data_IF_189326287780
#
_entry.id   IF_189326287780
#
_cell.length_a   1.000
_cell.length_b   1.000
_cell.length_c   1.000
_cell.angle_alpha   90.00
_cell.angle_beta   90.00
_cell.angle_gamma   90.00
#
_symmetry.space_group_name_H-M   'P 1'
#
loop_
_entity.id
_entity.type
_entity.pdbx_description
1 polymer ?
#
# COMPACT_ATOMS: atom_id res chain seq x y z
N UNK A 1 -12.50 -10.26 -10.70
CA UNK A 1 -13.58 -10.52 -11.58
C UNK A 1 -12.51 -10.72 -12.93
N UNK A 2 -12.64 -9.63 -13.67
CA UNK A 2 -11.97 -9.65 -15.31
C UNK A 2 -10.47 -10.60 -14.93
N UNK A 3 -9.61 -10.66 -13.85
CA UNK A 3 -8.49 -11.23 -13.75
C UNK A 3 -8.73 -12.99 -14.30
N UNK A 4 -9.91 -12.79 -13.12
CA UNK A 4 -9.99 -14.44 -12.95
C UNK A 4 -10.90 -15.20 -13.93
N UNK A 5 -11.38 -14.34 -14.84
CA UNK A 5 -11.90 -14.98 -16.50
C UNK A 5 -11.26 -14.54 -17.76
N UNK A 6 -9.91 -13.65 -17.40
CA UNK A 6 -9.00 -13.98 -18.85
C UNK A 6 -8.86 -15.24 -19.08
N UNK A 7 -8.05 -16.10 -18.50
CA UNK A 7 -8.00 -17.81 -18.86
C UNK A 7 -8.82 -17.89 -19.65
N UNK A 8 -10.19 -18.13 -18.53
CA UNK A 8 -11.20 -19.20 -19.59
C UNK A 8 -12.44 -18.35 -20.13
N UNK A 9 -11.71 -17.49 -20.53
CA UNK A 9 -13.18 -16.41 -21.48
C UNK A 9 -14.07 -16.79 -22.47
N UNK A 10 -13.36 -17.84 -23.48
CA UNK A 10 -13.69 -18.19 -25.11
C UNK A 10 -14.14 -19.62 -24.23
N UNK A 11 -13.81 -20.17 -23.19
CA UNK A 11 -13.57 -21.64 -23.14
C UNK A 11 -15.00 -21.99 -22.17
N UNK A 12 -15.57 -21.06 -21.23
CA UNK A 12 -16.65 -21.14 -20.48
C UNK A 12 -18.09 -21.06 -20.89
N UNK A 13 -18.80 -21.67 -20.25
CA UNK A 13 -20.18 -20.92 -20.50
C UNK A 13 -20.71 -19.72 -20.03
N UNK A 14 -21.70 -18.99 -20.20
CA UNK A 14 -22.18 -17.66 -19.58
C UNK A 14 -22.41 -17.85 -18.02
N UNK A 15 -23.13 -19.07 -17.66
CA UNK A 15 -23.28 -19.40 -16.26
C UNK A 15 -22.42 -19.79 -15.73
N UNK A 16 -21.02 -20.62 -16.36
CA UNK A 16 -19.68 -21.06 -15.56
C UNK A 16 -18.94 -19.30 -15.58
N UNK A 17 -19.18 -18.70 -16.20
CA UNK A 17 -18.25 -16.82 -16.55
C UNK A 17 -18.86 -16.27 -15.33
N UNK A 18 -20.36 -16.30 -14.53
CA UNK A 18 -21.12 -16.01 -13.66
C UNK A 18 -20.56 -16.34 -12.00
N UNK A 19 -20.20 -17.95 -11.73
CA UNK A 19 -19.91 -18.55 -10.62
C UNK A 19 -17.88 -18.08 -10.70
N UNK A 20 -17.40 -18.14 -12.23
CA UNK A 20 -15.64 -17.76 -11.75
C UNK A 20 -16.01 -16.32 -10.94
N UNK A 21 -16.54 -15.34 -11.69
CA UNK A 21 -16.80 -14.18 -10.86
C UNK A 21 -17.14 -13.99 -9.53
N UNK A 22 -18.11 -14.76 -9.15
CA UNK A 22 -18.66 -14.67 -7.97
C UNK A 22 -17.56 -15.28 -7.04
N UNK A 23 -16.98 -16.44 -7.36
CA UNK A 23 -15.73 -16.92 -6.62
C UNK A 23 -14.33 -16.06 -6.62
N UNK A 24 -14.36 -15.47 -7.47
CA UNK A 24 -12.93 -14.89 -7.90
C UNK A 24 -13.33 -13.31 -6.79
N UNK A 25 -14.54 -12.97 -6.26
CA UNK A 25 -14.35 -11.77 -5.44
C UNK A 25 -13.88 -12.46 -3.97
N UNK A 26 -14.67 -14.07 -4.12
CA UNK A 26 -13.77 -13.97 -2.49
C UNK A 26 -12.42 -14.31 -2.16
N UNK A 27 -12.00 -14.79 -3.45
CA UNK A 27 -10.38 -15.62 -3.87
C UNK A 27 -9.77 -13.77 -3.32
N UNK A 28 -9.93 -12.48 -4.24
CA UNK A 28 -9.72 -11.71 -3.80
C UNK A 28 -9.42 -10.94 -1.85
N UNK A 29 -10.42 -10.69 -1.90
CA UNK A 29 -11.28 -10.69 -0.46
C UNK A 29 -9.91 -11.12 0.42
N UNK A 30 -10.39 -12.19 0.80
CA UNK A 30 -9.34 -13.15 1.10
C UNK A 30 -7.94 -13.37 1.13
N UNK A 31 -7.32 -13.63 -0.21
CA UNK A 31 -6.15 -13.50 -0.43
C UNK A 31 -5.13 -11.90 -0.47
N UNK A 32 -6.08 -11.33 0.00
CA UNK A 32 -5.32 -9.58 0.64
C UNK A 32 -5.20 -9.68 1.99
N UNK A 33 -6.42 -9.74 2.18
CA UNK A 33 -6.27 -10.40 3.92
C UNK A 33 -5.29 -11.25 4.15
N UNK A 34 -5.17 -12.09 3.83
CA UNK A 34 -4.20 -13.01 3.86
C UNK A 34 -2.78 -12.60 4.07
N UNK A 35 -2.59 -12.27 2.81
CA UNK A 35 -1.11 -11.67 2.42
C UNK A 35 -0.79 -10.76 3.21
N UNK A 36 -1.80 -9.83 3.42
CA UNK A 36 -1.17 -8.20 4.82
C UNK A 36 -1.34 -8.81 6.19
N UNK A 37 -2.57 -9.57 6.66
CA UNK A 37 -2.29 -9.82 8.16
C UNK A 37 -1.53 -11.74 8.32
N UNK A 38 -1.70 -12.17 7.87
CA UNK A 38 -0.82 -13.22 7.89
C UNK A 38 0.30 -13.42 7.22
N UNK A 39 0.59 -12.98 6.32
CA UNK A 39 2.15 -13.07 5.43
C UNK A 39 2.95 -12.12 5.51
N UNK A 40 2.53 -10.80 6.24
CA UNK A 40 2.82 -9.45 6.54
C UNK A 40 3.45 -8.90 5.13
N UNK A 41 3.39 -9.44 4.46
CA UNK A 41 3.81 -8.68 3.33
C UNK A 41 2.84 -7.53 2.77
N UNK A 42 3.79 -5.93 2.70
CA UNK A 42 3.51 -4.88 2.31
C UNK A 42 2.72 -4.66 0.45
N UNK A 43 1.33 -5.03 0.33
CA UNK A 43 0.82 -5.02 -0.90
C UNK A 43 -0.05 -3.68 -0.71
N UNK A 44 0.70 -2.56 -1.52
CA UNK A 44 -0.36 -1.32 -0.76
C UNK A 44 -1.29 -1.50 -2.16
N UNK A 45 -1.44 -1.84 -3.19
CA UNK A 45 -2.59 -2.15 -4.25
C UNK A 45 -3.16 -3.38 -4.05
N UNK A 46 -2.30 -4.28 -3.76
CA UNK A 46 -3.08 -5.92 -3.60
C UNK A 46 -3.11 -6.00 -4.67
N UNK A 47 -1.95 -6.26 -5.26
CA UNK A 47 -1.31 -6.52 -6.58
C UNK A 47 -1.57 -8.23 -6.17
N UNK A 48 -0.65 -8.99 -5.30
CA UNK A 48 -0.57 -10.16 -4.98
C UNK A 48 -2.22 -11.03 -5.02
N UNK A 49 -3.02 -10.26 -3.70
CA UNK A 49 -4.33 -10.66 -4.12
C UNK A 49 -5.12 -10.85 -5.61
N UNK A 50 -5.29 -9.56 -5.98
CA UNK A 50 -5.75 -9.42 -7.57
C UNK A 50 -5.20 -9.91 -8.67
N UNK A 51 -4.01 -10.38 -9.18
CA UNK A 51 -2.97 -10.28 -9.53
C UNK A 51 -2.86 -11.86 -10.11
N UNK A 52 -1.92 -12.29 -8.99
CA UNK A 52 -1.46 -13.52 -8.44
C UNK A 52 -2.55 -14.43 -8.18
N UNK A 53 -3.21 -14.34 -7.28
CA UNK A 53 -4.34 -15.50 -6.47
C UNK A 53 -4.93 -15.52 -7.93
N UNK A 54 -5.93 -14.20 -8.36
CA UNK A 54 -7.18 -14.64 -9.15
C UNK A 54 -6.32 -15.06 -10.66
N UNK A 55 -5.31 -15.15 -10.80
CA UNK A 55 -4.91 -15.51 -12.18
C UNK A 55 -4.78 -16.66 -12.26
N UNK A 56 -4.13 -17.43 -10.83
CA UNK A 56 -3.46 -18.88 -10.62
C UNK A 56 -5.03 -19.26 -10.69
N UNK A 57 -5.99 -18.92 -10.07
CA UNK A 57 -7.65 -19.16 -9.96
C UNK A 57 -8.20 -19.30 -11.07
N UNK A 58 -8.32 -18.71 -12.16
CA UNK A 58 -8.82 -18.52 -13.03
C UNK A 58 -8.15 -19.21 -14.33
N UNK A 59 -6.85 -19.86 -14.13
CA UNK A 59 -6.57 -20.60 -14.75
C UNK A 59 -7.04 -22.07 -14.52
N UNK A 60 -6.54 -22.39 -12.74
CA UNK A 60 -7.25 -23.22 -12.77
C UNK A 60 -8.66 -23.35 -13.01
N UNK A 61 -9.75 -22.80 -13.13
CA UNK A 61 -11.10 -22.43 -13.86
C UNK A 61 -11.45 -23.17 -14.60
N UNK A 62 -10.41 -23.02 -16.26
CA UNK A 62 -10.28 -23.34 -17.36
C UNK A 62 -10.09 -25.31 -17.14
N UNK A 63 -9.44 -25.59 -16.45
CA UNK A 63 -9.44 -27.03 -16.24
C UNK A 63 -10.98 -27.69 -15.16
N UNK A 64 -11.88 -26.64 -14.89
CA UNK A 64 -13.22 -27.18 -14.04
C UNK A 64 -14.04 -26.87 -14.85
N UNK A 65 -14.02 -25.68 -15.74
CA UNK A 65 -15.69 -25.58 -16.16
C UNK A 65 -15.23 -24.83 -17.75
N UNK A 66 -14.32 -25.40 -18.19
CA UNK A 66 -14.40 -26.09 -19.47
C UNK A 66 -15.25 -25.96 -20.35
N UNK A 67 -16.05 -25.96 -21.16
CA UNK A 67 -17.66 -26.27 -21.83
C UNK A 67 -16.63 -28.14 -22.75
N UNK A 68 -15.63 -27.93 -23.23
CA UNK A 68 -15.07 -29.25 -24.01
C UNK A 68 -14.28 -30.00 -23.23
N UNK A 69 -13.11 -29.69 -22.49
CA UNK A 69 -12.47 -30.91 -20.96
C UNK A 69 -12.65 -30.27 -20.07
N UNK A 70 -13.51 -29.83 -19.21
CA UNK A 70 -13.85 -29.60 -18.27
C UNK A 70 -13.97 -30.34 -17.21
N UNK A 71 -13.78 -30.47 -16.29
CA UNK A 71 -13.95 -31.68 -14.83
C UNK A 71 -15.79 -31.40 -14.87
N UNK A 72 -15.90 -30.63 -14.70
CA UNK A 72 -17.67 -30.09 -14.32
C UNK A 72 -18.32 -30.91 -16.01
N UNK A 73 -17.41 -30.70 -16.84
CA UNK A 73 -18.78 -31.00 -18.45
C UNK A 73 -18.24 -32.93 -18.77
N UNK A 74 -17.47 -33.52 -17.91
CA UNK A 74 -16.94 -34.93 -17.87
C UNK A 74 -15.63 -35.00 -18.99
N UNK A 75 -14.90 -34.13 -18.80
CA UNK A 75 -13.46 -33.97 -19.19
C UNK A 75 -12.35 -35.11 -18.38
N UNK A 76 -12.70 -34.58 -17.36
CA UNK A 76 -11.28 -35.79 -15.87
C UNK A 76 -10.68 -34.78 -16.08
N UNK A 77 -9.88 -35.50 -14.74
CA UNK A 77 -8.85 -34.53 -13.96
C UNK A 77 -7.14 -34.15 -15.09
N UNK A 78 -7.58 -34.15 -16.06
CA UNK A 78 -6.46 -34.22 -17.04
C UNK A 78 -6.20 -32.78 -17.33
N UNK A 79 -6.85 -31.64 -17.78
CA UNK A 79 -7.29 -30.88 -18.16
C UNK A 79 -6.64 -29.78 -17.12
N UNK A 80 -7.57 -30.11 -15.63
CA UNK A 80 -7.11 -29.54 -14.54
C UNK A 80 -5.13 -29.26 -14.27
N UNK A 81 -4.97 -30.85 -14.20
CA UNK A 81 -3.76 -31.31 -13.85
C UNK A 81 -2.29 -30.29 -14.92
N UNK A 82 -2.77 -30.43 -16.05
CA UNK A 82 -2.25 -29.55 -17.27
C UNK A 82 -2.43 -27.97 -16.76
N UNK A 83 -3.17 -27.29 -16.15
CA UNK A 83 -3.49 -26.01 -15.34
C UNK A 83 -2.49 -26.02 -14.38
N UNK A 84 -2.43 -26.88 -13.73
CA UNK A 84 -1.83 -26.73 -12.25
C UNK A 84 -0.43 -26.70 -12.32
N UNK A 85 -0.44 -27.83 -13.60
CA UNK A 85 0.93 -27.59 -14.05
C UNK A 85 1.86 -26.47 -14.12
N UNK A 86 1.08 -25.77 -15.07
CA UNK A 86 1.14 -24.34 -16.04
C UNK A 86 1.40 -23.31 -14.67
N UNK A 87 0.56 -23.44 -13.93
CA UNK A 87 0.63 -22.39 -12.79
C UNK A 87 1.68 -22.62 -11.93
N UNK A 88 2.01 -23.85 -11.84
CA UNK A 88 3.39 -23.93 -10.80
C UNK A 88 4.61 -23.52 -11.71
N UNK A 89 4.67 -23.62 -13.29
CA UNK A 89 5.81 -23.65 -13.36
C UNK A 89 6.21 -22.20 -13.95
N UNK A 90 5.16 -21.38 -14.61
CA UNK A 90 4.89 -19.74 -14.34
C UNK A 90 5.25 -18.99 -13.18
N UNK A 91 4.89 -20.06 -11.75
CA UNK A 91 5.45 -19.46 -10.56
C UNK A 91 6.85 -19.37 -10.16
N UNK A 92 7.05 -21.26 -10.65
CA UNK A 92 8.42 -21.01 -10.03
C UNK A 92 9.32 -20.34 -11.12
N UNK A 93 9.13 -20.04 -12.43
CA UNK A 93 10.02 -19.10 -13.36
C UNK A 93 9.69 -17.56 -13.03
N UNK A 94 8.81 -16.76 -12.48
CA UNK A 94 8.69 -15.66 -12.54
C UNK A 94 9.03 -15.65 -10.88
N UNK A 95 9.43 -16.79 -9.99
CA UNK A 95 9.79 -16.00 -8.62
C UNK A 95 11.48 -16.43 -8.39
N UNK A 96 12.03 -17.14 -9.27
CA UNK A 96 13.62 -17.39 -9.94
C UNK A 96 13.87 -15.96 -10.29
N UNK A 97 13.35 -15.56 -11.54
CA UNK A 97 13.71 -14.77 -12.55
C UNK A 97 13.43 -13.21 -11.48
N UNK A 98 12.79 -12.99 -11.19
CA UNK A 98 12.53 -11.26 -10.18
C UNK A 98 13.37 -11.16 -9.22
N UNK A 99 13.94 -12.44 -8.43
CA UNK A 99 14.61 -13.04 -7.35
C UNK A 99 16.06 -12.15 -7.60
N UNK A 100 16.72 -13.05 -9.27
CA UNK A 100 17.50 -12.37 -9.54
C UNK A 100 17.49 -10.82 -10.03
N UNK A 101 16.60 -10.33 -10.91
CA UNK A 101 16.39 -8.86 -11.42
C UNK A 101 16.46 -7.93 -10.06
N UNK A 102 15.72 -8.39 -8.92
CA UNK A 102 15.68 -7.01 -7.58
C UNK A 102 16.88 -7.31 -7.30
N UNK A 103 17.80 -8.29 -7.40
CA UNK A 103 18.84 -8.68 -6.79
C UNK A 103 19.81 -7.72 -7.37
N UNK A 104 19.80 -7.56 -8.28
CA UNK A 104 20.88 -6.65 -9.75
C UNK A 104 20.25 -4.83 -9.05
N UNK A 105 18.64 -4.86 -8.95
CA UNK A 105 18.46 -3.47 -9.32
C UNK A 105 18.56 -2.65 -7.49
N UNK A 106 18.47 -3.92 -6.73
CA UNK A 106 18.72 -3.42 -5.44
C UNK A 106 20.49 -2.99 -5.23
N UNK A 107 21.40 -3.80 -5.98
CA UNK A 107 23.09 -3.29 -5.94
C UNK A 107 23.21 -2.47 -7.18
N UNK A 108 22.32 -1.63 -7.45
CA UNK A 108 22.77 -0.92 -8.47
C UNK A 108 21.90 0.45 -8.58
N UNK A 109 20.84 0.66 -8.52
CA UNK A 109 19.83 1.16 -8.38
C UNK A 109 19.39 1.73 -7.02
N UNK A 110 19.58 0.58 -6.26
CA UNK A 110 18.75 0.83 -5.01
C UNK A 110 16.96 -0.27 -5.16
N UNK A 111 16.26 -0.60 -4.43
CA UNK A 111 14.81 -1.06 -4.42
C UNK A 111 13.99 0.21 -3.19
N UNK A 112 14.50 0.92 -2.22
CA UNK A 112 13.52 1.76 -1.63
C UNK A 112 14.05 2.89 -1.29
N UNK A 113 13.43 4.00 -1.30
CA UNK A 113 13.65 5.26 -0.78
C UNK A 113 14.39 5.62 0.52
N UNK A 114 14.72 6.58 1.05
CA UNK A 114 15.43 6.78 2.42
C UNK A 114 13.90 6.69 2.85
N UNK A 115 14.97 6.51 4.36
CA UNK A 115 13.48 6.36 5.83
C UNK A 115 12.83 7.54 5.78
N UNK A 116 13.76 8.43 5.20
CA UNK A 116 12.89 9.91 5.62
C UNK A 116 11.78 10.22 4.30
N UNK A 117 12.40 10.18 3.46
CA UNK A 117 11.32 9.93 2.46
C UNK A 117 10.18 9.26 2.53
N UNK A 118 10.25 7.78 2.45
CA UNK A 118 9.08 7.34 3.59
C UNK A 118 8.09 7.89 4.41
N UNK A 119 8.67 8.15 5.50
CA UNK A 119 7.75 9.08 6.47
C UNK A 119 7.10 10.02 5.75
N UNK A 120 7.84 11.12 5.12
CA UNK A 120 7.33 12.50 4.74
C UNK A 120 6.65 12.40 3.15
N UNK A 121 6.85 11.11 2.41
CA UNK A 121 5.85 10.74 1.38
C UNK A 121 6.70 11.23 0.34
N UNK A 122 6.32 10.60 -0.68
CA UNK A 122 7.21 10.55 -2.26
C UNK A 122 6.71 11.60 -3.17
N UNK A 123 5.54 12.13 -2.63
CA UNK A 123 4.67 13.27 -3.84
C UNK A 123 5.85 14.18 -3.65
N UNK A 124 6.32 14.91 -3.06
CA UNK A 124 7.16 16.03 -2.79
C UNK A 124 8.35 15.76 -3.18
N UNK A 125 9.25 15.10 -3.11
CA UNK A 125 10.32 14.48 -3.17
C UNK A 125 10.51 14.15 -4.92
N UNK A 126 9.65 13.31 -5.45
CA UNK A 126 9.75 12.79 -6.61
C UNK A 126 8.75 13.50 -7.74
N UNK A 127 7.76 14.20 -7.03
CA UNK A 127 6.53 14.85 -7.87
C UNK A 127 7.06 15.84 -8.22
N UNK A 128 7.19 17.01 -6.88
CA UNK A 128 7.45 18.19 -6.55
C UNK A 128 6.09 18.68 -6.10
N UNK A 129 5.06 18.04 -5.63
CA UNK A 129 3.44 18.21 -5.23
C UNK A 129 3.23 18.15 -3.66
N UNK A 130 2.94 18.68 -2.89
CA UNK A 130 1.93 18.65 -2.35
C UNK A 130 1.16 17.44 -1.95
N UNK A 131 0.89 16.44 -1.16
CA UNK A 131 0.45 15.58 -1.13
C UNK A 131 -1.67 15.88 -1.10
N UNK A 132 -2.00 15.00 -2.36
CA UNK A 132 -3.30 15.79 -2.95
C UNK A 132 -4.38 14.82 -1.37
N UNK A 133 -3.71 13.90 -0.93
CA UNK A 133 -4.43 12.93 0.45
C UNK A 133 -4.13 13.50 1.98
N UNK A 134 -3.57 15.01 2.02
CA UNK A 134 -2.98 15.01 2.83
C UNK A 134 -3.87 15.33 4.18
N UNK A 135 -5.39 15.54 3.81
CA UNK A 135 -6.71 15.47 4.49
C UNK A 135 -7.25 13.97 5.05
N UNK A 136 -6.60 13.69 4.37
CA UNK A 136 -7.13 11.80 4.68
C UNK A 136 -6.06 10.86 5.67
N UNK A 137 -4.52 11.40 6.12
CA UNK A 137 -3.42 10.68 6.06
C UNK A 137 -4.08 11.14 7.81
N UNK A 138 -4.49 9.63 8.46
CA UNK A 138 -4.41 9.71 9.78
C UNK A 138 -3.22 10.97 10.44
N UNK A 139 -3.30 11.97 11.05
CA UNK A 139 -2.03 12.40 11.83
C UNK A 139 -1.37 11.96 12.64
N UNK A 140 -0.36 10.53 12.45
CA UNK A 140 -0.17 9.89 12.73
C UNK A 140 1.47 11.42 13.12
N UNK A 141 1.12 11.54 14.80
CA UNK A 141 1.98 12.73 14.97
C UNK A 141 3.40 12.82 14.57
N UNK A 142 4.01 13.45 14.27
CA UNK A 142 5.78 13.13 13.66
C UNK A 142 5.97 13.19 15.10
N UNK A 143 5.86 13.70 16.31
CA UNK A 143 6.57 13.46 17.53
C UNK A 143 6.36 12.00 17.74
N UNK A 144 5.21 10.91 17.24
CA UNK A 144 5.55 9.39 17.77
C UNK A 144 6.45 9.05 16.81
N UNK A 145 6.78 9.40 15.81
CA UNK A 145 7.67 9.00 14.88
C UNK A 145 8.79 9.31 14.80
N UNK A 146 9.30 10.33 15.14
CA UNK A 146 10.51 11.01 15.79
C UNK A 146 11.29 10.15 17.43
N UNK A 147 9.86 9.83 18.02
CA UNK A 147 10.82 9.31 18.87
C UNK A 147 11.04 8.11 19.14
N UNK A 148 10.39 7.04 18.52
CA UNK A 148 11.03 5.76 17.75
C UNK A 148 12.55 5.90 17.29
N UNK A 149 12.75 7.29 16.17
CA UNK A 149 14.25 7.11 15.76
C UNK A 149 15.18 7.41 16.75
N UNK A 150 15.10 8.31 17.84
CA UNK A 150 16.21 9.08 18.22
C UNK A 150 15.97 8.31 20.22
N UNK A 151 15.31 7.30 20.21
CA UNK A 151 15.25 7.28 21.33
C UNK A 151 14.57 7.96 22.51
N UNK A 152 14.05 8.89 22.08
CA UNK A 152 13.36 9.56 23.45
C UNK A 152 11.91 9.46 23.84
N UNK A 153 11.31 9.41 25.11
CA UNK A 153 9.93 8.87 25.55
C UNK A 153 9.52 9.95 24.74
N UNK A 154 8.49 10.00 24.40
CA UNK A 154 7.17 11.29 24.68
C UNK A 154 6.90 12.01 25.84
N UNK A 155 7.19 13.75 25.62
CA UNK A 155 7.29 14.09 26.92
C UNK A 155 5.65 14.50 27.57
N UNK A 156 5.68 13.88 28.53
CA UNK A 156 3.76 13.96 29.15
C UNK A 156 3.77 15.36 28.80
N UNK A 157 2.60 15.70 28.44
CA UNK A 157 2.03 17.24 28.26
C UNK A 157 1.92 18.07 29.05
N UNK A 158 2.00 17.03 30.28
CA UNK A 158 2.01 17.91 32.33
C UNK A 158 3.62 18.71 32.36
N UNK A 159 4.54 18.13 31.58
CA UNK A 159 5.67 18.48 31.85
C UNK A 159 6.38 19.87 30.44
N UNK A 160 5.49 19.80 29.70
CA UNK A 160 5.76 20.92 28.86
C UNK A 160 6.26 21.98 29.29
N UNK A 161 7.53 22.44 29.24
CA UNK A 161 8.11 23.66 29.63
C UNK A 161 7.47 25.26 28.70
N UNK A 162 6.81 26.12 28.84
CA UNK A 162 6.21 27.19 28.63
C UNK A 162 7.49 27.86 27.57
N UNK A 163 6.79 27.72 26.42
CA UNK A 163 7.87 28.86 25.27
C UNK A 163 8.23 30.22 25.68
N UNK A 164 8.92 30.67 26.58
CA UNK A 164 9.37 31.78 27.15
C UNK A 164 9.71 32.52 25.14
N UNK A 165 8.53 33.52 24.87
CA UNK A 165 8.54 34.41 23.50
C UNK A 165 9.31 35.38 24.25
N UNK A 166 10.81 35.68 23.68
CA UNK A 166 11.92 36.62 23.83
C UNK A 166 10.75 37.67 22.05
N UNK A 167 10.64 38.62 22.62
CA UNK A 167 10.70 39.87 21.66
C UNK A 167 11.75 40.19 21.43
N UNK A 168 11.67 40.15 19.67
CA UNK A 168 12.91 40.82 19.45
C UNK A 168 12.63 42.00 19.00
N UNK A 169 13.30 43.43 19.54
CA UNK A 169 12.86 44.65 18.91
C UNK A 169 13.62 44.99 18.00
N UNK A 170 14.26 43.93 17.06
CA UNK A 170 14.98 44.30 15.68
C UNK A 170 13.98 44.20 14.91
N UNK A 171 14.08 45.33 13.76
CA UNK A 171 13.37 45.11 12.72
C UNK A 171 13.70 44.55 11.82
N UNK A 172 12.34 42.96 11.51
CA UNK A 172 12.55 42.14 10.30
C UNK A 172 13.33 42.43 8.70
N UNK A 173 14.06 42.16 8.54
CA UNK A 173 14.83 42.34 7.18
C UNK A 173 14.18 41.33 6.25
N UNK A 174 13.80 41.87 4.86
CA UNK A 174 13.33 41.84 3.90
C UNK A 174 13.32 40.88 3.05
N UNK A 175 14.08 40.35 3.76
CA UNK A 175 14.78 38.65 3.28
C UNK A 175 13.84 37.31 4.31
N UNK A 176 12.75 37.45 4.75
CA UNK A 176 12.44 36.30 5.64
C UNK A 176 11.43 34.89 4.76
N UNK A 177 12.71 34.46 5.45
CA UNK A 177 12.52 33.07 5.11
C UNK A 177 11.05 32.66 6.10
N UNK A 178 9.85 32.39 5.00
CA UNK A 178 8.39 31.81 6.02
C UNK A 178 9.28 30.62 6.97
N UNK A 179 8.97 30.61 7.98
CA UNK A 179 9.43 29.64 8.72
C UNK A 179 8.09 28.69 9.12
N UNK A 180 7.45 27.72 9.32
CA UNK A 180 6.14 27.11 9.59
C UNK A 180 6.70 26.96 11.00
N UNK A 181 5.57 27.71 11.88
CA UNK A 181 5.50 27.39 13.60
C UNK A 181 4.51 26.72 13.66
N UNK A 182 4.66 25.32 14.03
CA UNK A 182 3.95 24.41 14.77
C UNK A 182 3.83 24.69 16.13
N UNK A 183 2.56 25.34 16.72
CA UNK A 183 2.14 25.63 17.78
C UNK A 183 1.27 24.45 18.51
N UNK A 184 1.26 23.71 19.52
CA UNK A 184 0.46 22.65 20.32
C UNK A 184 0.07 22.96 21.67
N UNK A 185 -1.67 23.40 21.35
CA UNK A 185 -1.83 23.76 22.34
C UNK A 185 -2.85 23.34 23.12
N UNK A 186 -3.61 23.23 24.30
CA UNK A 186 -4.93 22.62 24.37
C UNK A 186 -6.10 23.39 23.76
N UNK A 187 -6.91 22.31 23.39
CA UNK A 187 -8.20 22.77 22.67
C UNK A 187 -9.06 24.32 23.33
N UNK A 188 -8.59 24.54 24.71
CA UNK A 188 -9.82 25.66 25.61
C UNK A 188 -8.52 26.64 25.19
N UNK A 189 -6.95 26.64 24.82
CA UNK A 189 -6.07 27.89 24.51
C UNK A 189 -6.68 27.85 23.06
N UNK A 190 -7.26 27.31 22.46
CA UNK A 190 -6.94 27.55 20.86
C UNK A 190 -7.49 29.19 20.40
N UNK A 191 -8.51 29.33 20.66
CA UNK A 191 -9.30 30.62 20.53
C UNK A 191 -8.42 31.82 21.16
N UNK A 192 -8.26 32.03 22.45
CA UNK A 192 -6.99 32.84 22.90
C UNK A 192 -5.55 33.14 22.21
N UNK A 193 -5.22 32.07 21.60
CA UNK A 193 -4.15 31.87 20.67
C UNK A 193 -4.68 32.41 19.44
N UNK A 194 -5.30 32.32 18.93
CA UNK A 194 -5.71 32.89 17.41
C UNK A 194 -5.90 33.91 17.58
N UNK A 195 -6.93 34.54 18.37
CA UNK A 195 -7.01 35.69 18.59
C UNK A 195 -6.11 37.57 18.84
N UNK A 196 -5.01 36.32 19.35
CA UNK A 196 -3.44 36.85 19.98
C UNK A 196 -2.47 37.06 18.26
N UNK A 197 -2.52 36.28 17.59
CA UNK A 197 -2.09 35.83 16.39
C UNK A 197 -3.27 37.00 15.39
N UNK A 198 -4.02 37.42 15.65
CA UNK A 198 -4.61 38.13 14.82
C UNK A 198 -4.89 39.57 15.35
N UNK A 199 -4.11 39.95 16.11
CA UNK A 199 -3.85 41.47 16.91
C UNK A 199 -2.66 42.12 16.57
#
# INVERSE_FOLDING_TARGET
GLVAITAPCDLVSPMGAAIIGVLSAFVVVFGIEFVDKVLKIDDPVGAIGVHCLNGAFGTLCVGLFSTENGLFYGGGFKQLGIQALGVVSVAAYVAVVMFVVFKIIQKTVGLRVSRHEEIVGLDIEEHGITSSYADFMPMVSTADMISEEYGTKPVSVDKAVPVEIVSSDKPIASDVKITKIDIICKQNKFEELKESLNA
#
